data_IF_471960633215
#
_entry.id   IF_471960633215
#
_cell.length_a   1.000
_cell.length_b   1.000
_cell.length_c   1.000
_cell.angle_alpha   90.00
_cell.angle_beta   90.00
_cell.angle_gamma   90.00
#
_symmetry.space_group_name_H-M   'P 1'
#
loop_
_entity.id
_entity.type
_entity.pdbx_description
1 polymer ?
#
# COMPACT_ATOMS: atom_id res chain seq x y z
N UNK A 1 20.51 -0.08 19.48
CA UNK A 1 19.03 -0.44 19.68
C UNK A 1 18.62 -1.74 20.89
N UNK A 2 17.95 -1.69 21.87
CA UNK A 2 17.38 -2.64 22.60
C UNK A 2 16.53 -3.26 21.84
N UNK A 3 16.27 -4.53 21.26
CA UNK A 3 15.09 -4.87 20.31
C UNK A 3 14.57 -5.34 21.35
N UNK A 4 13.20 -5.65 21.59
CA UNK A 4 12.67 -5.36 22.86
C UNK A 4 11.61 -6.31 22.05
N UNK A 5 11.56 -7.80 21.78
CA UNK A 5 10.63 -8.80 21.24
C UNK A 5 9.41 -8.87 21.99
N UNK A 6 8.42 -7.69 21.81
CA UNK A 6 7.10 -8.46 22.52
C UNK A 6 6.57 -9.21 22.31
N UNK A 7 5.81 -10.12 23.11
CA UNK A 7 5.08 -11.04 22.78
C UNK A 7 3.79 -11.20 21.76
N UNK A 8 3.33 -12.30 20.86
CA UNK A 8 2.92 -12.22 20.15
C UNK A 8 1.67 -11.11 20.71
N UNK A 9 1.09 -11.69 21.66
CA UNK A 9 -0.21 -11.65 22.23
C UNK A 9 -0.23 -10.24 23.71
N UNK A 10 0.82 -9.37 23.30
CA UNK A 10 1.33 -8.41 24.49
C UNK A 10 0.13 -7.81 24.37
N UNK A 11 -0.12 -7.39 26.15
CA UNK A 11 -1.55 -6.95 26.64
C UNK A 11 -1.22 -5.06 25.72
N UNK A 12 -2.08 -4.29 25.97
CA UNK A 12 -2.50 -3.14 25.78
C UNK A 12 -1.40 -2.48 26.80
N UNK A 13 -1.39 -2.63 27.97
CA UNK A 13 -0.74 -2.10 29.21
C UNK A 13 0.37 -2.50 28.84
N UNK A 14 1.28 -3.61 28.98
CA UNK A 14 2.45 -3.62 28.46
C UNK A 14 3.14 -2.63 27.46
N UNK A 15 2.17 -2.85 26.55
CA UNK A 15 2.64 -1.98 24.61
C UNK A 15 3.20 -0.39 25.26
N UNK A 16 1.74 -0.10 25.72
CA UNK A 16 1.98 1.47 26.35
C UNK A 16 3.04 1.56 27.20
N UNK A 17 3.55 0.61 28.31
CA UNK A 17 4.74 0.59 29.57
C UNK A 17 5.69 0.84 28.51
N UNK A 18 6.18 0.11 27.31
CA UNK A 18 7.03 -0.39 26.77
C UNK A 18 7.58 0.88 25.88
N UNK A 19 6.00 1.44 25.19
CA UNK A 19 6.54 2.85 24.93
C UNK A 19 6.53 4.20 25.47
N UNK A 20 5.96 4.12 26.91
CA UNK A 20 6.45 5.07 27.57
C UNK A 20 7.51 5.10 27.88
N UNK A 21 8.72 3.86 28.59
CA UNK A 21 9.69 3.40 28.53
C UNK A 21 10.90 3.78 27.74
N UNK A 22 11.20 3.59 26.60
CA UNK A 22 11.12 4.47 25.82
C UNK A 22 11.49 5.64 25.21
N UNK A 23 10.10 6.71 25.53
CA UNK A 23 9.77 8.07 25.28
C UNK A 23 10.60 8.35 26.56
N UNK A 24 10.53 7.79 27.79
CA UNK A 24 11.23 8.00 29.11
C UNK A 24 12.84 8.71 28.89
N UNK A 25 13.44 7.71 28.57
CA UNK A 25 14.47 7.38 27.59
C UNK A 25 15.15 8.55 26.41
N UNK A 26 13.88 9.92 26.11
CA UNK A 26 14.36 10.79 24.67
C UNK A 26 13.83 10.04 23.67
N UNK A 27 14.12 8.43 23.53
CA UNK A 27 13.86 8.33 21.78
C UNK A 27 13.05 8.49 21.28
N UNK A 28 13.43 9.07 20.19
CA UNK A 28 12.65 9.35 18.92
C UNK A 28 12.50 8.44 17.98
N UNK A 29 13.07 7.40 18.22
CA UNK A 29 13.16 5.76 17.18
C UNK A 29 12.33 4.70 17.68
N UNK A 30 11.34 4.30 17.57
CA UNK A 30 10.31 3.41 17.94
C UNK A 30 10.60 2.12 17.29
N UNK A 31 10.86 0.35 18.04
CA UNK A 31 10.61 -0.51 17.28
C UNK A 31 9.76 -1.64 17.75
N UNK A 32 8.84 -2.10 17.29
CA UNK A 32 8.33 -3.07 17.59
C UNK A 32 8.46 -4.21 16.78
N UNK A 33 8.88 -5.22 17.31
CA UNK A 33 9.26 -6.53 17.03
C UNK A 33 8.48 -7.82 17.43
N UNK A 34 7.83 -8.60 16.56
CA UNK A 34 6.74 -9.44 16.90
C UNK A 34 5.03 -9.42 17.53
N UNK A 35 5.12 -8.11 17.36
CA UNK A 35 3.41 -6.80 17.91
C UNK A 35 2.70 -7.72 16.90
N UNK A 36 1.75 -8.30 17.43
CA UNK A 36 0.30 -8.76 16.43
C UNK A 36 -0.74 -7.51 16.55
N UNK A 37 -1.00 -6.90 15.52
CA UNK A 37 -1.91 -5.63 15.68
C UNK A 37 -3.14 -6.00 15.40
N UNK A 38 -3.60 -7.66 14.91
CA UNK A 38 -4.83 -8.16 14.87
C UNK A 38 -5.43 -8.32 16.53
N UNK A 39 -4.73 -7.87 17.40
CA UNK A 39 -5.08 -8.40 19.07
C UNK A 39 -5.41 -6.92 19.61
N UNK A 40 -5.36 -5.77 18.76
CA UNK A 40 -5.81 -4.82 19.47
C UNK A 40 -7.16 -4.20 18.21
N UNK A 41 -8.04 -3.36 19.40
CA UNK A 41 -9.47 -2.80 18.42
C UNK A 41 -8.77 -1.69 17.70
N UNK A 42 -9.34 -1.24 16.52
CA UNK A 42 -9.18 -0.04 16.11
C UNK A 42 -9.08 1.57 17.07
N UNK A 43 -9.88 1.51 18.11
CA UNK A 43 -9.58 2.40 19.20
C UNK A 43 -8.13 2.14 20.32
N UNK A 44 -7.51 1.20 20.31
CA UNK A 44 -6.47 0.96 21.01
C UNK A 44 -5.14 1.13 20.07
N UNK A 45 -5.55 0.86 18.64
CA UNK A 45 -4.42 1.19 18.00
C UNK A 45 -4.85 2.72 17.51
N UNK A 46 -5.47 3.33 17.17
CA UNK A 46 -5.42 5.02 17.30
C UNK A 46 -5.13 5.41 18.48
N UNK A 47 -5.48 5.21 19.82
CA UNK A 47 -4.90 5.70 21.18
C UNK A 47 -2.99 5.90 21.08
N UNK A 48 -2.43 4.47 20.72
CA UNK A 48 -0.92 4.31 20.97
C UNK A 48 -0.51 5.26 19.72
N UNK A 49 -0.82 5.29 18.83
CA UNK A 49 -0.25 6.07 17.82
C UNK A 49 -0.87 7.48 17.64
N UNK A 50 -1.51 7.98 18.78
CA UNK A 50 -1.90 9.45 18.86
C UNK A 50 -0.38 9.55 20.01
N UNK A 51 -0.17 8.58 20.86
CA UNK A 51 0.98 8.98 21.97
C UNK A 51 2.25 8.79 21.02
N UNK A 52 2.13 7.75 19.83
CA UNK A 52 3.84 8.00 19.32
C UNK A 52 3.47 9.41 18.40
N UNK A 53 2.70 9.95 17.95
CA UNK A 53 2.37 11.48 17.55
C UNK A 53 2.61 12.80 18.37
N UNK A 54 2.08 12.32 19.36
CA UNK A 54 2.09 13.77 20.88
C UNK A 54 3.94 13.76 20.93
N UNK A 55 4.66 12.55 21.09
CA UNK A 55 5.93 12.13 21.57
C UNK A 55 6.73 12.78 20.16
N UNK A 56 6.17 12.87 19.23
CA UNK A 56 7.01 13.42 18.17
C UNK A 56 7.90 12.68 17.79
N UNK A 57 7.89 11.17 17.50
CA UNK A 57 8.74 9.71 17.14
C UNK A 57 8.71 10.15 15.66
N UNK A 58 9.73 9.85 15.42
CA UNK A 58 10.12 10.48 13.62
C UNK A 58 10.66 9.10 13.02
N UNK A 59 10.53 7.54 13.97
CA UNK A 59 10.96 6.65 13.26
C UNK A 59 10.22 5.34 13.62
N UNK A 60 9.69 4.75 12.49
CA UNK A 60 8.88 3.63 13.36
C UNK A 60 9.41 2.56 12.35
N UNK A 61 10.20 1.27 13.15
CA UNK A 61 10.02 0.01 12.08
C UNK A 61 9.32 -1.22 13.27
N UNK A 62 8.03 -1.76 11.84
CA UNK A 62 7.59 -2.68 12.40
C UNK A 62 7.94 -3.84 11.67
N UNK A 63 8.65 -5.26 12.66
CA UNK A 63 9.68 -6.15 11.87
C UNK A 63 9.32 -7.22 12.37
N UNK A 64 8.57 -8.26 11.53
CA UNK A 64 8.21 -9.55 12.14
C UNK A 64 7.00 -9.29 13.21
N UNK A 65 6.33 -8.70 12.01
CA UNK A 65 4.98 -8.51 13.17
C UNK A 65 3.70 -9.16 12.34
N UNK A 66 3.80 -10.17 11.61
CA UNK A 66 2.87 -10.54 10.70
C UNK A 66 2.02 -9.61 10.03
N UNK A 67 2.25 -8.58 10.23
CA UNK A 67 0.72 -7.22 9.58
C UNK A 67 0.43 -8.20 8.45
N UNK A 68 0.76 -8.73 7.63
CA UNK A 68 0.11 -8.81 6.84
C UNK A 68 -1.35 -10.01 6.55
N UNK A 69 -1.08 -10.81 7.38
CA UNK A 69 -2.01 -11.73 7.91
C UNK A 69 -3.13 -10.91 9.25
N UNK A 70 -4.33 -11.33 9.42
CA UNK A 70 -5.71 -11.20 10.49
C UNK A 70 -5.66 -9.92 10.96
N UNK A 71 -4.91 -9.04 10.42
CA UNK A 71 -5.56 -7.23 10.88
C UNK A 71 -6.78 -7.14 10.05
N UNK A 72 -7.85 -6.56 10.64
CA UNK A 72 -8.90 -6.22 9.60
C UNK A 72 -8.59 -4.60 8.91
N UNK A 73 -9.40 -4.52 7.75
CA UNK A 73 -9.22 -3.66 7.27
C UNK A 73 -9.53 -2.32 7.73
N UNK A 74 -10.54 -2.21 8.76
CA UNK A 74 -10.90 -1.10 9.52
C UNK A 74 -9.48 -1.04 10.77
N UNK A 75 -8.52 -1.21 10.84
CA UNK A 75 -7.70 -1.37 11.70
C UNK A 75 -6.63 -1.03 10.80
N UNK A 76 -6.13 -1.12 10.01
CA UNK A 76 -5.29 -1.12 8.78
C UNK A 76 -5.74 0.65 8.26
N UNK A 77 -6.77 0.97 7.97
CA UNK A 77 -7.14 2.37 7.87
C UNK A 77 -6.99 3.47 8.90
N UNK A 78 -6.96 2.80 10.26
CA UNK A 78 -7.32 3.71 11.50
C UNK A 78 -5.23 3.70 11.77
N UNK A 79 -4.48 2.69 11.20
CA UNK A 79 -3.52 2.74 11.62
C UNK A 79 -2.76 4.00 10.90
N UNK A 80 -2.77 3.71 9.35
CA UNK A 80 -2.43 4.90 8.59
C UNK A 80 -2.84 6.29 8.41
N UNK A 81 -4.28 6.29 9.05
CA UNK A 81 -5.09 7.72 9.30
C UNK A 81 -4.22 8.27 10.78
N UNK A 82 -4.05 7.19 11.52
CA UNK A 82 -3.30 7.79 13.15
C UNK A 82 -1.86 8.42 12.66
N UNK A 83 -1.59 7.98 11.42
CA UNK A 83 -0.02 8.58 11.07
C UNK A 83 0.30 9.68 10.44
N UNK A 84 -0.95 10.24 9.67
CA UNK A 84 -0.99 11.24 8.89
C UNK A 84 -0.59 12.43 9.41
N UNK A 85 -0.81 12.80 10.90
CA UNK A 85 -0.60 14.29 11.64
C UNK A 85 0.67 13.68 12.39
N UNK A 86 1.60 12.83 12.45
CA UNK A 86 2.29 12.06 13.34
C UNK A 86 3.63 13.29 12.67
N UNK A 87 5.08 12.88 13.56
CA UNK A 87 6.53 13.59 12.92
C UNK A 87 7.18 12.32 12.43
N UNK A 88 6.34 11.11 12.12
CA UNK A 88 7.58 10.37 11.45
C UNK A 88 7.72 10.26 10.23
N UNK A 89 9.33 10.30 9.79
CA UNK A 89 9.90 10.36 8.32
C UNK A 89 9.92 9.09 7.96
N UNK A 90 10.55 7.72 9.11
CA UNK A 90 10.97 6.73 8.71
C UNK A 90 9.61 5.92 9.02
N UNK A 91 8.98 5.40 7.80
CA UNK A 91 8.15 3.97 8.09
C UNK A 91 8.83 2.57 7.42
N UNK A 92 9.44 1.71 8.76
CA UNK A 92 9.96 0.36 8.08
C UNK A 92 9.02 -0.64 8.68
N UNK A 93 8.02 -1.41 7.67
CA UNK A 93 7.57 -2.50 7.72
C UNK A 93 7.88 -4.03 6.56
N UNK A 94 9.05 -4.33 7.42
CA UNK A 94 10.09 -5.13 6.63
C UNK A 94 9.50 -6.86 7.21
N UNK A 95 9.31 -7.71 6.69
CA UNK A 95 9.45 -9.16 6.92
C UNK A 95 8.04 -9.23 7.92
N UNK A 96 6.60 -8.92 7.21
CA UNK A 96 5.43 -8.63 7.93
C UNK A 96 4.08 -9.13 6.25
N UNK A 97 5.03 -10.61 5.67
CA UNK A 97 3.80 -10.97 4.51
C UNK A 97 2.84 -10.04 4.36
N UNK A 98 3.30 -8.46 3.81
CA UNK A 98 2.61 -7.34 3.37
C UNK A 98 1.71 -7.63 1.74
N UNK A 99 1.77 -9.00 1.58
CA UNK A 99 1.42 -9.33 0.20
C UNK A 99 -0.11 -10.01 0.10
N UNK A 100 -0.25 -10.38 1.18
CA UNK A 100 -1.92 -11.00 2.06
C UNK A 100 -3.12 -9.73 2.04
N UNK A 101 -1.89 -8.60 2.41
CA UNK A 101 -2.86 -7.41 2.86
C UNK A 101 -4.24 -7.49 1.80
N UNK A 102 -5.50 -7.17 1.62
CA UNK A 102 -6.60 -6.83 1.05
C UNK A 102 -6.37 -5.69 0.34
N UNK A 103 -7.01 -5.49 -1.20
CA UNK A 103 -6.95 -4.07 -1.60
C UNK A 103 -7.17 -2.64 -0.81
N UNK A 104 -8.01 -3.09 0.00
CA UNK A 104 -8.57 -1.73 0.65
C UNK A 104 -7.25 -0.99 1.81
N UNK A 105 -7.05 -2.34 2.29
CA UNK A 105 -5.94 -2.00 3.39
C UNK A 105 -4.36 -1.49 2.60
N UNK A 106 -4.17 -1.75 1.04
CA UNK A 106 -3.23 -1.12 0.22
C UNK A 106 -3.51 0.19 0.05
N UNK A 107 -4.85 0.44 -0.30
CA UNK A 107 -5.23 1.78 -0.59
C UNK A 107 -5.34 2.92 0.53
N UNK A 108 -5.49 2.32 1.69
CA UNK A 108 -5.17 3.02 2.62
C UNK A 108 -3.91 3.47 2.97
N UNK A 109 -2.77 2.53 2.51
CA UNK A 109 -1.50 2.88 2.92
C UNK A 109 -1.01 4.06 1.56
N UNK A 110 -1.35 3.63 0.26
CA UNK A 110 -1.33 4.54 -0.67
C UNK A 110 -1.69 6.43 -0.49
N UNK A 111 -2.77 6.08 0.18
CA UNK A 111 -3.56 7.37 1.01
C UNK A 111 -2.89 8.16 1.83
N UNK A 112 -1.99 7.52 2.83
CA UNK A 112 -1.16 7.54 3.99
C UNK A 112 -0.01 8.44 3.25
N UNK A 113 0.47 7.71 2.31
CA UNK A 113 1.62 8.28 1.15
C UNK A 113 1.57 9.07 0.52
N UNK A 114 0.55 9.43 0.41
CA UNK A 114 0.11 11.03 -0.81
C UNK A 114 -0.19 12.06 0.31
N UNK A 115 -0.46 12.06 1.58
CA UNK A 115 -0.36 13.02 2.32
C UNK A 115 0.84 13.25 3.04
N UNK A 116 1.67 12.12 2.97
CA UNK A 116 3.05 12.09 3.70
C UNK A 116 4.10 12.25 2.92
N UNK A 117 4.02 12.14 1.91
CA UNK A 117 5.04 11.78 1.15
C UNK A 117 6.49 12.95 0.85
N UNK A 118 5.72 14.47 1.00
CA UNK A 118 7.11 15.80 1.60
C UNK A 118 7.50 15.87 2.54
N UNK A 119 7.03 14.74 3.57
CA UNK A 119 7.84 14.26 5.21
C UNK A 119 8.73 13.03 5.00
N UNK A 120 8.35 12.40 4.46
CA UNK A 120 8.37 10.77 4.56
C UNK A 120 10.21 11.19 3.90
N UNK A 121 11.29 10.63 4.46
CA UNK A 121 12.88 10.43 4.08
C UNK A 121 13.12 9.12 3.59
N UNK A 122 12.07 8.12 4.57
CA UNK A 122 12.25 6.53 4.19
C UNK A 122 11.13 5.68 4.37
N UNK A 123 10.76 4.99 2.95
CA UNK A 123 9.68 3.96 3.34
C UNK A 123 9.99 2.81 2.85
N UNK A 124 10.17 1.38 3.78
CA UNK A 124 10.61 0.59 3.66
C UNK A 124 9.70 -0.89 3.84
N UNK A 125 9.91 -1.41 2.44
CA UNK A 125 9.22 -2.86 2.45
C UNK A 125 9.34 -4.20 2.07
N UNK A 126 10.78 -4.28 2.48
CA UNK A 126 11.47 -5.29 2.24
C UNK A 126 11.28 -7.20 3.06
N UNK A 127 11.33 -7.75 2.37
CA UNK A 127 10.96 -9.29 2.97
C UNK A 127 9.10 -9.11 2.92
N UNK A 128 8.67 -8.73 1.87
CA UNK A 128 6.93 -8.63 2.30
C UNK A 128 6.27 -9.79 1.16
N UNK A 129 7.24 -10.69 0.15
CA UNK A 129 7.16 -11.30 -0.66
C UNK A 129 5.96 -11.06 -1.54
N UNK A 130 6.43 -9.08 -1.97
CA UNK A 130 5.67 -8.70 -2.63
C UNK A 130 5.25 -8.68 -4.32
N UNK A 131 6.21 -9.99 -4.68
CA UNK A 131 6.00 -11.11 -5.93
C UNK A 131 4.58 -11.23 -6.19
N UNK A 132 4.30 -11.58 -4.87
CA UNK A 132 2.39 -12.56 -5.05
C UNK A 132 1.44 -11.86 -5.00
N UNK A 133 1.54 -10.85 -4.99
CA UNK A 133 0.52 -9.60 -5.39
C UNK A 133 -0.56 -9.74 -6.80
N UNK A 134 -1.73 -9.78 -6.25
CA UNK A 134 -2.87 -9.70 -7.41
C UNK A 134 -2.50 -8.11 -8.07
N UNK A 135 -2.78 -8.43 -9.54
CA UNK A 135 -2.78 -7.30 -10.35
C UNK A 135 -3.33 -6.18 -9.58
N UNK A 136 -4.47 -5.92 -9.04
CA UNK A 136 -4.71 -5.03 -8.22
C UNK A 136 -4.23 -4.23 -6.89
N UNK A 137 -3.62 -5.28 -6.21
CA UNK A 137 -2.57 -4.62 -5.25
C UNK A 137 -1.05 -3.81 -5.65
N UNK A 138 -0.97 -4.52 -7.10
CA UNK A 138 0.77 -4.11 -7.56
C UNK A 138 0.15 -3.15 -8.23
N UNK A 139 -1.17 -2.47 -8.86
CA UNK A 139 -1.12 -1.15 -9.40
C UNK A 139 -1.23 -0.33 -8.39
N UNK A 140 -1.53 -0.89 -6.93
CA UNK A 140 -1.88 0.18 -6.15
C UNK A 140 0.13 0.69 -4.98
N UNK A 141 0.46 -0.71 -5.24
CA UNK A 141 1.94 -0.34 -4.80
C UNK A 141 3.06 0.17 -5.47
N UNK A 142 2.54 0.21 -7.58
CA UNK A 142 2.93 0.62 -8.22
C UNK A 142 2.97 2.17 -8.02
N UNK A 143 1.47 2.95 -7.88
CA UNK A 143 1.21 3.97 -7.73
C UNK A 143 2.16 4.79 -6.38
N UNK A 144 2.21 4.44 -5.41
CA UNK A 144 2.38 4.20 -4.43
C UNK A 144 4.08 4.54 -4.33
N UNK A 145 5.19 3.87 -4.94
CA UNK A 145 6.28 3.64 -5.65
C UNK A 145 6.41 4.90 -5.96
N UNK A 146 5.88 5.30 -6.98
CA UNK A 146 6.13 6.36 -7.79
C UNK A 146 5.78 7.64 -7.29
N UNK A 147 5.13 7.63 -6.12
CA UNK A 147 4.46 8.90 -5.70
C UNK A 147 5.95 9.21 -4.23
N UNK A 148 6.65 8.33 -3.78
CA UNK A 148 7.19 8.83 -2.80
C UNK A 148 8.48 9.43 -3.46
N UNK A 149 8.53 10.46 -2.84
CA UNK A 149 9.95 11.59 -3.52
C UNK A 149 11.30 10.79 -2.26
N UNK A 150 11.22 9.72 -1.50
CA UNK A 150 12.11 9.88 -0.81
C UNK A 150 12.70 8.12 -1.05
N UNK A 151 13.75 7.55 -0.95
CA UNK A 151 14.09 6.32 -1.16
C UNK A 151 12.89 5.12 -0.43
N UNK A 152 12.30 4.11 -1.61
CA UNK A 152 11.76 3.47 -1.00
C UNK A 152 12.22 1.70 -1.26
N UNK A 153 12.65 1.26 0.00
CA UNK A 153 13.17 -0.19 0.03
C UNK A 153 12.32 -1.32 -0.32
N UNK A 154 12.40 -1.80 -1.74
CA UNK A 154 11.55 -2.89 -1.71
C UNK A 154 12.28 -3.89 -2.35
N UNK A 155 13.73 -4.14 -3.01
CA UNK A 155 14.30 -4.69 -3.87
C UNK A 155 14.21 -6.24 -3.53
N UNK A 156 13.96 -6.49 -1.89
CA UNK A 156 14.19 -8.02 -1.07
C UNK A 156 12.85 -8.87 -1.33
N UNK A 157 12.19 -8.73 -2.39
CA UNK A 157 10.80 -9.14 -2.23
C UNK A 157 10.46 -10.62 -3.70
N UNK A 158 11.61 -11.30 -4.04
CA UNK A 158 11.71 -12.65 -4.46
C UNK A 158 10.91 -11.77 -6.14
N UNK A 159 11.48 -10.53 -6.45
CA UNK A 159 11.14 -10.17 -7.90
C UNK A 159 11.91 -11.38 -9.07
N UNK A 160 12.96 -11.60 -9.00
CA UNK A 160 13.52 -12.79 -9.52
C UNK A 160 12.54 -14.02 -9.63
N UNK A 161 11.47 -14.13 -9.22
CA UNK A 161 9.86 -14.81 -10.31
C UNK A 161 9.07 -14.23 -10.89
N UNK A 162 9.18 -13.05 -11.15
CA UNK A 162 8.16 -12.19 -11.68
C UNK A 162 9.01 -10.48 -12.05
N UNK A 163 10.03 -10.43 -13.10
CA UNK A 163 10.43 -9.51 -13.10
C UNK A 163 9.79 -8.49 -14.07
N UNK A 164 8.89 -8.74 -14.60
CA UNK A 164 7.99 -7.96 -15.57
C UNK A 164 7.50 -6.54 -14.69
N UNK A 165 6.96 -7.62 -13.50
CA UNK A 165 6.27 -6.53 -11.84
C UNK A 165 7.61 -5.59 -11.53
N UNK A 166 8.76 -6.06 -11.62
CA UNK A 166 9.81 -5.58 -10.92
C UNK A 166 9.77 -3.95 -11.68
N UNK A 167 10.28 -4.49 -13.19
CA UNK A 167 10.75 -3.62 -14.32
C UNK A 167 9.53 -2.36 -13.89
N UNK A 168 8.43 -2.65 -13.87
CA UNK A 168 6.94 -1.58 -13.74
C UNK A 168 7.26 -0.91 -12.71
N UNK A 169 8.06 -1.09 -11.23
CA UNK A 169 8.32 -0.57 -10.06
C UNK A 169 9.31 0.08 -10.50
N UNK A 170 9.90 -0.04 -10.55
CA UNK A 170 11.28 0.53 -11.40
C UNK A 170 12.07 1.30 -12.47
N UNK A 171 11.52 0.98 -13.92
CA UNK A 171 11.54 2.32 -14.46
C UNK A 171 10.90 3.32 -14.27
N UNK A 172 11.64 4.39 -14.87
CA UNK A 172 10.93 5.32 -14.46
C UNK A 172 9.76 6.05 -15.25
N UNK A 173 8.62 6.16 -15.19
CA UNK A 173 7.54 6.34 -15.69
C UNK A 173 7.33 7.52 -15.92
N UNK A 174 7.61 7.61 -17.31
CA UNK A 174 7.12 9.62 -17.38
C UNK A 174 5.43 9.33 -17.59
N UNK A 175 5.03 8.97 -16.21
CA UNK A 175 3.70 8.47 -16.08
C UNK A 175 2.44 8.86 -16.84
N UNK A 176 2.81 10.14 -17.84
CA UNK A 176 1.55 10.53 -18.37
C UNK A 176 1.92 9.67 -20.14
N UNK A 177 2.71 9.46 -20.65
CA UNK A 177 2.73 9.15 -21.79
C UNK A 177 2.11 8.05 -21.80
N UNK A 178 2.63 6.79 -21.15
CA UNK A 178 2.56 5.57 -21.25
C UNK A 178 1.37 5.35 -21.16
N UNK A 179 0.50 5.71 -19.75
CA UNK A 179 -1.02 6.14 -19.96
C UNK A 179 -1.73 6.41 -20.84
N UNK A 180 -1.59 7.97 -21.24
CA UNK A 180 -1.87 8.53 -22.51
C UNK A 180 -2.36 7.68 -23.63
N UNK A 181 -1.00 6.64 -23.66
CA UNK A 181 -0.96 6.06 -24.91
C UNK A 181 -1.94 4.39 -24.80
N UNK A 182 -1.84 3.65 -23.63
CA UNK A 182 -2.64 2.77 -23.33
C UNK A 182 -4.18 3.49 -23.19
N UNK A 183 -4.40 4.78 -22.90
CA UNK A 183 -6.00 5.43 -23.03
C UNK A 183 -6.58 5.16 -24.65
N UNK A 184 -5.39 5.59 -25.14
CA UNK A 184 -5.68 6.04 -26.63
C UNK A 184 -6.27 4.68 -27.32
N UNK A 185 -4.57 4.01 -27.01
CA UNK A 185 -5.23 2.32 -27.74
C UNK A 185 -6.74 1.92 -27.47
N UNK A 186 -6.99 2.02 -25.96
CA UNK A 186 -8.80 1.58 -25.41
C UNK A 186 -9.84 2.06 -26.35
N UNK A 187 -9.33 3.70 -26.44
CA UNK A 187 -10.41 4.57 -26.85
C UNK A 187 -10.55 4.09 -28.79
N UNK A 188 -9.79 4.09 -28.93
CA UNK A 188 -9.10 3.48 -30.35
C UNK A 188 -10.10 2.16 -30.95
N UNK A 189 -9.40 1.24 -30.09
CA UNK A 189 -10.20 0.29 -30.02
C UNK A 189 -11.41 -0.19 -29.88
N UNK A 190 -12.17 0.68 -28.92
CA UNK A 190 -13.49 0.91 -28.93
C UNK A 190 -14.19 1.64 -29.69
N UNK A 191 -13.54 2.18 -30.21
CA UNK A 191 -14.05 3.08 -31.63
C UNK A 191 -14.10 2.18 -32.56
N UNK A 192 -13.18 1.93 -33.22
CA UNK A 192 -13.14 0.63 -34.19
C UNK A 192 -14.46 -0.42 -33.94
N UNK A 193 -14.48 -1.16 -32.79
CA UNK A 193 -15.59 -1.77 -32.61
C UNK A 193 -16.99 -1.63 -32.36
N UNK A 194 -16.99 -0.46 -32.48
CA UNK A 194 -19.01 0.19 -32.10
C UNK A 194 -18.89 1.05 -33.65
N UNK A 195 -17.93 1.23 -34.61
CA UNK A 195 -17.92 1.38 -35.99
C UNK A 195 -18.14 -0.07 -36.76
N UNK A 196 -17.32 -0.81 -35.98
CA UNK A 196 -17.59 -2.64 -37.04
C UNK A 196 -19.06 -2.58 -36.45
N UNK A 197 -19.61 -2.92 -35.42
CA UNK A 197 -21.27 -3.11 -35.11
C UNK A 197 -22.16 -1.92 -35.91
N UNK A 198 -21.90 -0.91 -35.87
CA UNK A 198 -23.00 -0.23 -36.30
C UNK A 198 -23.10 -0.57 -38.18
N UNK A 199 -22.29 -0.60 -38.64
CA UNK A 199 -21.89 -1.61 -39.73
C UNK A 199 -22.81 -2.65 -40.25
N UNK A 200 -22.76 -4.00 -39.17
CA UNK A 200 -23.55 -4.42 -39.04
C UNK A 200 -24.61 -4.61 -38.81
N UNK A 201 -25.43 -3.72 -38.24
CA UNK A 201 -26.87 -2.95 -37.76
C UNK A 201 -27.47 -2.25 -38.93
N UNK A 202 -26.90 -1.82 -39.57
CA UNK A 202 -27.54 -1.15 -41.04
C UNK A 202 -27.71 -2.06 -42.17
N UNK A 203 -26.39 -2.62 -42.26
CA UNK A 203 -26.90 -4.36 -43.25
C UNK A 203 -27.96 -4.92 -42.64
N UNK A 204 -28.36 -5.31 -41.86
CA UNK A 204 -29.52 -6.32 -40.73
C UNK A 204 -30.88 -5.20 -40.90
N UNK A 205 -30.98 -4.22 -40.41
CA UNK A 205 -31.83 -2.93 -40.70
C UNK A 205 -32.32 -2.66 -42.29
N UNK A 206 -31.61 -2.77 -43.03
CA UNK A 206 -32.08 -1.86 -44.63
C UNK A 206 -32.42 -3.52 -45.65
N UNK A 207 -32.80 -4.83 -44.78
CA UNK A 207 -33.38 -5.82 -45.22
C UNK A 207 -34.49 -6.19 -45.06
N UNK A 208 -35.35 -5.34 -45.39
CA UNK A 208 -37.12 -5.91 -45.40
C UNK A 208 -37.66 -4.73 -45.79
N UNK A 209 -37.86 -4.47 -47.93
CA UNK A 209 -38.51 -4.00 -48.17
C UNK A 209 -38.42 -4.09 -50.19
N UNK A 210 -38.61 -5.08 -50.58
CA UNK A 210 -39.51 -5.64 -51.21
C UNK A 210 -39.91 -6.56 -52.59
N UNK A 211 -40.27 -7.90 -51.67
CA UNK A 211 -41.09 -8.75 -52.77
C UNK A 211 -42.17 -8.39 -53.11
N UNK A 212 -42.27 -8.34 -54.63
CA UNK A 212 -43.65 -8.87 -54.98
C UNK A 212 -43.94 -8.42 -56.59
N UNK A 213 -43.76 -9.10 -57.27
CA UNK A 213 -44.40 -9.12 -58.94
C UNK A 213 -45.37 -8.00 -58.79
#
# INVERSE_FOLDING_TARGET
MRNFLLNPLTSIDDLEKYINEELEQGKKELSFLNLRLNAYTKEQITDFLNKITQAGVTSLYFKGNELGSTITPECWIAFFDGLVDSSVEKLLMDNNQMHQLDVESWVAMDNFIEKCNARLKLFSLQNNDLVQLCDGKHEVLNRLVHRLDCPCLISFNNWHKNLLRWDELTTPVNTNRALLLARQSILTARKTQTDSARVEDEELTGGSSSLSH
#
